data_IF_005533638651
#
_entry.id   IF_005533638651
#
_cell.length_a   1.000
_cell.length_b   1.000
_cell.length_c   1.000
_cell.angle_alpha   90.00
_cell.angle_beta   90.00
_cell.angle_gamma   90.00
#
_symmetry.space_group_name_H-M   'P 1'
#
loop_
_entity.id
_entity.type
_entity.pdbx_description
1 polymer ?
#
# COMPACT_ATOMS: atom_id res chain seq x y z
N UNK A 1 27.30 -22.65 -10.50
CA UNK A 1 26.33 -22.08 -10.22
C UNK A 1 25.71 -23.02 -8.75
N UNK A 2 25.94 -21.99 -7.41
CA UNK A 2 25.66 -23.30 -6.07
C UNK A 2 24.31 -23.25 -6.12
N UNK A 3 23.66 -24.28 -6.24
CA UNK A 3 22.23 -24.34 -5.34
C UNK A 3 22.28 -23.86 -3.82
N UNK A 4 20.98 -23.08 -3.89
CA UNK A 4 20.99 -22.73 -2.55
C UNK A 4 20.92 -23.66 -1.60
N UNK A 5 21.69 -24.42 -0.48
CA UNK A 5 21.37 -24.90 0.42
C UNK A 5 19.86 -25.21 1.15
N UNK A 6 19.12 -26.58 0.85
CA UNK A 6 17.99 -26.63 1.08
C UNK A 6 17.78 -26.62 2.44
N UNK A 7 17.85 -26.11 3.49
CA UNK A 7 17.24 -25.80 4.90
C UNK A 7 18.36 -24.87 5.68
N UNK A 8 18.59 -23.51 5.38
CA UNK A 8 19.19 -22.23 5.92
C UNK A 8 17.69 -21.44 6.67
N UNK A 9 17.68 -21.55 7.59
CA UNK A 9 16.37 -21.22 8.34
C UNK A 9 16.55 -19.60 8.16
N UNK A 10 17.27 -19.08 7.89
CA UNK A 10 16.95 -17.54 7.51
C UNK A 10 16.88 -17.46 6.15
N UNK A 11 16.98 -18.03 5.45
CA UNK A 11 16.50 -18.13 3.47
C UNK A 11 15.49 -17.19 3.21
N UNK A 12 14.04 -17.75 3.62
CA UNK A 12 12.87 -17.06 3.96
C UNK A 12 13.42 -15.09 4.33
N UNK A 13 13.74 -15.26 5.72
CA UNK A 13 13.95 -13.95 5.85
C UNK A 13 14.68 -13.37 4.40
N UNK A 14 15.85 -13.84 4.31
CA UNK A 14 16.96 -12.62 3.23
C UNK A 14 16.13 -12.38 1.75
N UNK A 15 15.23 -12.93 1.30
CA UNK A 15 14.66 -13.46 -0.09
C UNK A 15 13.62 -12.51 0.60
N UNK A 16 12.67 -12.39 0.87
CA UNK A 16 12.02 -11.39 2.23
C UNK A 16 12.15 -9.98 2.08
N UNK A 17 13.33 -9.73 2.82
CA UNK A 17 14.10 -8.27 2.86
C UNK A 17 14.45 -8.21 1.49
N UNK A 18 15.06 -8.85 1.13
CA UNK A 18 15.80 -8.81 -0.83
C UNK A 18 14.31 -8.21 -1.59
N UNK A 19 13.30 -9.05 -1.93
CA UNK A 19 11.96 -8.34 -2.29
C UNK A 19 11.37 -7.32 -1.87
N UNK A 20 11.38 -6.63 -0.63
CA UNK A 20 11.05 -5.92 0.20
C UNK A 20 11.99 -4.49 -0.82
N UNK A 21 13.70 -4.44 -0.71
CA UNK A 21 14.42 -3.38 -1.15
C UNK A 21 13.95 -3.66 -2.66
N UNK A 22 14.52 -4.92 -2.98
CA UNK A 22 13.76 -4.82 -4.47
C UNK A 22 12.64 -4.01 -5.17
N UNK A 23 11.36 -3.95 -4.12
CA UNK A 23 10.34 -3.23 -4.34
C UNK A 23 10.33 -1.47 -4.14
N UNK A 24 11.28 -1.20 -2.80
CA UNK A 24 11.41 0.07 -3.04
C UNK A 24 12.53 0.75 -3.95
N UNK A 25 13.25 -0.06 -4.29
CA UNK A 25 14.15 0.25 -5.50
C UNK A 25 13.17 0.88 -7.33
N UNK A 26 12.29 -0.09 -6.86
CA UNK A 26 11.69 -0.24 -7.94
C UNK A 26 11.08 0.86 -8.22
N UNK A 27 10.39 1.43 -7.08
CA UNK A 27 9.66 2.66 -7.18
C UNK A 27 10.31 4.13 -7.39
N UNK A 28 11.97 3.67 -6.70
CA UNK A 28 12.51 5.52 -6.20
C UNK A 28 13.19 5.13 -7.51
N UNK A 29 13.92 4.03 -8.53
CA UNK A 29 14.47 4.30 -10.08
C UNK A 29 13.81 4.51 -11.08
N UNK A 30 13.75 5.51 -11.30
CA UNK A 30 13.37 6.20 -12.66
C UNK A 30 14.17 6.91 -13.20
N UNK A 31 14.21 6.60 -14.84
CA UNK A 31 14.49 7.54 -15.73
C UNK A 31 13.75 7.93 -16.49
N UNK A 32 13.61 9.42 -16.38
CA UNK A 32 11.81 10.03 -17.54
C UNK A 32 11.47 9.82 -16.87
N UNK A 33 10.74 9.73 -15.47
CA UNK A 33 9.47 9.78 -14.92
C UNK A 33 8.83 8.32 -15.11
N UNK A 34 9.91 7.17 -15.94
CA UNK A 34 9.44 6.11 -16.25
C UNK A 34 10.14 4.95 -15.32
N UNK A 35 9.71 3.98 -14.68
CA UNK A 35 9.61 2.93 -14.41
C UNK A 35 10.70 1.72 -15.12
N UNK A 36 11.58 1.31 -14.24
CA UNK A 36 12.82 0.49 -14.79
C UNK A 36 11.98 -0.76 -15.02
N UNK A 37 11.78 -0.78 -16.42
CA UNK A 37 10.99 -2.58 -16.88
C UNK A 37 11.67 -3.58 -15.92
N UNK A 38 12.99 -3.92 -16.71
CA UNK A 38 13.72 -5.19 -15.82
C UNK A 38 13.48 -5.26 -14.43
N UNK A 39 13.33 -3.96 -13.85
CA UNK A 39 13.07 -4.26 -12.09
C UNK A 39 12.02 -4.75 -11.76
N UNK A 40 10.81 -4.23 -12.50
CA UNK A 40 9.60 -4.83 -11.93
C UNK A 40 9.70 -5.76 -12.41
N UNK A 41 9.83 -7.02 -13.41
CA UNK A 41 10.01 -8.48 -13.96
C UNK A 41 10.45 -8.89 -13.15
N UNK A 42 12.14 -8.35 -12.68
CA UNK A 42 12.66 -9.12 -11.94
C UNK A 42 12.14 -9.33 -10.23
N UNK A 43 11.48 -8.52 -9.36
CA UNK A 43 10.48 -8.11 -8.94
C UNK A 43 9.03 -9.23 -8.64
N UNK A 44 8.62 -9.12 -9.73
CA UNK A 44 7.51 -10.58 -10.01
C UNK A 44 8.11 -11.76 -9.85
N UNK A 45 9.15 -12.19 -10.52
CA UNK A 45 10.29 -13.17 -10.24
C UNK A 45 10.12 -13.42 -8.71
N UNK A 46 11.12 -12.74 -8.27
CA UNK A 46 11.09 -13.21 -6.58
C UNK A 46 10.35 -12.75 -5.83
N UNK A 47 9.29 -12.35 -5.97
CA UNK A 47 7.52 -12.75 -5.61
C UNK A 47 6.86 -13.95 -5.86
N UNK A 48 7.00 -14.74 -6.96
CA UNK A 48 6.93 -16.11 -7.16
C UNK A 48 7.86 -16.76 -6.21
N UNK A 49 8.72 -16.81 -6.41
CA UNK A 49 9.68 -17.28 -5.44
C UNK A 49 9.78 -17.75 -4.51
N UNK A 50 9.32 -16.50 -3.46
CA UNK A 50 8.48 -16.13 -2.02
C UNK A 50 7.71 -16.67 -1.89
N UNK A 51 6.34 -16.58 -2.55
CA UNK A 51 5.05 -17.20 -2.66
C UNK A 51 5.07 -18.77 -3.00
N UNK A 52 5.97 -19.76 -3.39
CA UNK A 52 6.22 -20.79 -3.38
C UNK A 52 6.73 -21.52 -2.52
N UNK A 53 7.24 -20.74 -1.50
CA UNK A 53 7.75 -21.27 0.11
C UNK A 53 6.40 -21.59 0.80
N UNK A 54 5.38 -21.11 0.57
CA UNK A 54 3.91 -21.02 1.32
C UNK A 54 4.54 -20.95 2.55
N UNK A 55 4.82 -20.02 3.48
CA UNK A 55 5.16 -20.05 4.87
C UNK A 55 4.39 -18.70 4.80
N UNK A 56 3.70 -18.67 6.34
CA UNK A 56 2.96 -17.81 6.97
C UNK A 56 3.76 -16.14 6.57
N UNK A 57 4.99 -16.12 6.86
CA UNK A 57 6.10 -14.90 6.53
C UNK A 57 6.68 -14.83 5.05
N UNK A 58 6.60 -15.55 4.19
CA UNK A 58 6.32 -15.36 2.54
C UNK A 58 4.92 -14.60 2.03
N UNK A 59 3.90 -15.40 2.94
CA UNK A 59 2.64 -14.80 2.01
C UNK A 59 2.58 -13.25 2.49
N UNK A 60 2.62 -12.96 3.66
CA UNK A 60 2.54 -11.69 4.55
C UNK A 60 3.96 -11.37 3.49
N UNK A 61 4.81 -11.01 3.14
CA UNK A 61 6.05 -10.61 2.67
C UNK A 61 5.42 -9.83 0.96
N UNK A 62 4.86 -11.13 0.23
CA UNK A 62 4.21 -11.00 -0.84
C UNK A 62 3.00 -10.11 -0.74
N UNK A 63 1.75 -10.29 0.14
CA UNK A 63 0.76 -8.85 0.28
C UNK A 63 1.43 -7.53 0.65
N UNK A 64 2.37 -7.83 1.30
CA UNK A 64 3.13 -6.50 1.59
C UNK A 64 3.37 -5.64 0.49
N UNK A 65 4.60 -6.54 -0.23
CA UNK A 65 5.41 -6.01 -1.57
C UNK A 65 3.82 -5.45 -2.81
N UNK A 66 3.13 -6.47 -3.13
CA UNK A 66 1.97 -6.21 -3.47
C UNK A 66 1.27 -5.03 -3.44
N UNK A 67 0.82 -4.56 -2.21
CA UNK A 67 0.16 -3.65 -1.16
C UNK A 67 1.15 -1.97 -1.94
N UNK A 68 2.78 -2.34 -1.68
CA UNK A 68 3.46 -0.83 -1.98
C UNK A 68 2.95 -0.96 -3.55
N UNK A 69 3.60 -2.10 -4.54
CA UNK A 69 3.84 -1.61 -6.01
C UNK A 69 2.97 -1.88 -6.94
N UNK A 70 1.63 -3.13 -6.46
CA UNK A 70 0.83 -3.37 -7.24
C UNK A 70 0.41 -2.46 -8.54
N UNK A 71 -0.11 -1.06 -8.13
CA UNK A 71 -0.54 -0.44 -9.18
C UNK A 71 0.69 -0.13 -10.25
N UNK A 72 2.23 0.36 -9.96
CA UNK A 72 3.17 0.37 -10.84
C UNK A 72 3.39 -0.75 -11.66
N UNK A 73 2.92 -1.73 -10.96
CA UNK A 73 3.47 -3.09 -12.39
C UNK A 73 2.44 -3.44 -12.70
N UNK A 74 1.23 -3.68 -12.76
CA UNK A 74 0.13 -3.40 -13.98
C UNK A 74 0.86 -2.19 -15.25
N UNK A 75 0.90 -1.43 -15.13
CA UNK A 75 1.25 -0.36 -15.80
C UNK A 75 2.66 -0.44 -16.24
N UNK A 76 3.79 -1.70 -15.91
CA UNK A 76 4.99 -1.49 -16.80
C UNK A 76 4.59 -1.99 -18.16
N UNK A 77 3.92 -3.29 -18.69
CA UNK A 77 4.20 -4.21 -19.48
C UNK A 77 2.85 -5.07 -19.61
N UNK A 78 2.35 -5.42 -20.63
CA UNK A 78 1.47 -6.85 -20.96
C UNK A 78 2.25 -7.92 -19.72
N UNK A 79 3.09 -7.93 -20.56
CA UNK A 79 3.75 -9.67 -19.86
C UNK A 79 3.84 -9.13 -18.15
N UNK A 80 4.12 -7.93 -17.64
CA UNK A 80 4.05 -7.90 -16.25
C UNK A 80 3.16 -8.08 -16.01
N UNK A 81 1.59 -8.20 -16.38
CA UNK A 81 0.71 -7.55 -16.10
C UNK A 81 0.42 -9.21 -15.83
N UNK A 82 0.14 -10.27 -17.00
CA UNK A 82 0.27 -11.78 -16.85
C UNK A 82 1.00 -12.36 -15.80
N UNK A 83 1.92 -12.20 -15.73
CA UNK A 83 2.99 -12.50 -14.80
C UNK A 83 2.07 -12.38 -12.87
N UNK A 84 1.65 -11.20 -12.99
CA UNK A 84 1.12 -10.64 -12.06
C UNK A 84 -0.49 -11.36 -11.55
N UNK A 85 -1.19 -11.75 -12.96
CA UNK A 85 -2.40 -12.84 -12.80
C UNK A 85 -1.62 -14.42 -12.33
N UNK A 86 -0.81 -14.74 -12.54
CA UNK A 86 -0.29 -15.90 -12.24
C UNK A 86 -0.07 -16.00 -10.44
N UNK A 87 0.97 -15.18 -10.33
CA UNK A 87 1.07 -14.64 -8.72
C UNK A 87 -0.40 -14.55 -7.98
N UNK A 88 -1.40 -14.25 -8.58
CA UNK A 88 -2.80 -13.43 -7.87
C UNK A 88 -3.38 -15.25 -7.95
N UNK A 89 -3.00 -15.83 -8.43
CA UNK A 89 -3.88 -17.04 -8.91
C UNK A 89 -3.09 -17.96 -7.72
N UNK A 90 -1.91 -17.79 -7.50
CA UNK A 90 -1.19 -18.66 -6.62
C UNK A 90 -1.75 -18.24 -4.68
N UNK A 91 -2.11 -16.95 -4.62
CA UNK A 91 -2.53 -16.56 -3.58
C UNK A 91 -4.13 -17.00 -3.76
N UNK A 92 -4.94 -16.78 -4.37
CA UNK A 92 -6.62 -17.30 -4.52
C UNK A 92 -6.48 -19.12 -4.35
N UNK A 93 -5.46 -19.86 -4.99
CA UNK A 93 -5.06 -21.16 -4.50
C UNK A 93 -4.57 -21.26 -2.58
N UNK A 94 -3.99 -20.82 -2.24
CA UNK A 94 -3.71 -20.73 -0.73
C UNK A 94 -4.85 -20.63 0.01
N UNK A 95 -5.70 -19.63 -0.27
CA UNK A 95 -7.07 -19.52 0.54
C UNK A 95 -7.85 -20.37 0.36
N UNK A 96 -8.11 -21.43 -0.62
CA UNK A 96 -9.07 -22.58 -0.53
C UNK A 96 -8.90 -23.76 0.42
N UNK A 97 -7.11 -23.24 0.83
CA UNK A 97 -6.65 -24.37 2.26
C UNK A 97 -7.64 -24.42 3.51
N UNK A 98 -8.42 -25.28 3.59
CA UNK A 98 -9.07 -25.25 5.06
C UNK A 98 -8.52 -25.00 6.40
N UNK A 99 -7.22 -25.38 6.98
CA UNK A 99 -6.16 -24.88 7.65
C UNK A 99 -5.74 -23.49 7.85
N UNK A 100 -6.37 -22.82 6.97
CA UNK A 100 -5.09 -21.55 6.55
C UNK A 100 -5.77 -20.21 7.69
N UNK A 101 -5.04 -19.92 8.29
CA UNK A 101 -5.24 -19.09 9.57
C UNK A 101 -5.87 -18.24 9.09
N UNK A 102 -6.66 -17.91 9.71
CA UNK A 102 -8.08 -16.55 9.34
C UNK A 102 -7.37 -15.28 9.72
N UNK A 103 -6.34 -14.97 10.05
CA UNK A 103 -5.87 -13.43 9.66
C UNK A 103 -4.36 -13.38 8.48
N UNK A 104 -4.32 -14.77 8.02
CA UNK A 104 -3.34 -15.02 6.96
C UNK A 104 -4.70 -14.80 5.52
N UNK A 105 -5.88 -15.59 5.79
CA UNK A 105 -6.69 -15.44 5.14
C UNK A 105 -7.26 -13.89 4.85
N UNK A 106 -7.71 -13.23 5.64
CA UNK A 106 -7.78 -12.24 5.64
C UNK A 106 -7.04 -11.25 4.65
N UNK A 107 -5.86 -10.93 4.96
CA UNK A 107 -4.34 -10.10 4.16
C UNK A 107 -4.64 -10.93 2.90
N UNK A 108 -4.82 -11.99 2.88
CA UNK A 108 -4.52 -12.30 1.58
C UNK A 108 -6.41 -11.68 0.62
N UNK A 109 -7.32 -11.95 1.03
CA UNK A 109 -8.68 -11.23 0.79
C UNK A 109 -8.31 -10.19 0.31
N UNK A 110 -8.14 -9.00 0.99
CA UNK A 110 -7.53 -7.95 1.09
C UNK A 110 -6.66 -7.45 0.23
N UNK A 111 -5.65 -7.68 -0.17
CA UNK A 111 -4.95 -7.40 -1.04
C UNK A 111 -5.11 -7.81 -2.45
N UNK A 112 -6.40 -8.95 -2.60
CA UNK A 112 -7.59 -9.35 -3.81
C UNK A 112 -8.24 -8.28 -4.26
N UNK A 113 -8.78 -8.08 -2.84
CA UNK A 113 -9.92 -7.04 -3.18
C UNK A 113 -9.18 -5.78 -3.52
N UNK A 114 -8.21 -5.33 -2.93
CA UNK A 114 -7.30 -4.14 -3.53
C UNK A 114 -7.28 -4.25 -5.12
N UNK A 115 -6.81 -5.07 -5.64
CA UNK A 115 -6.58 -5.33 -7.31
C UNK A 115 -7.74 -5.34 -7.94
N UNK A 116 -8.49 -5.88 -7.35
CA UNK A 116 -10.02 -6.03 -8.00
C UNK A 116 -10.51 -4.40 -8.08
N UNK A 117 -11.04 -3.72 -6.77
CA UNK A 117 -11.08 -2.16 -6.92
C UNK A 117 -9.55 -0.96 -7.66
N UNK A 118 -9.02 -1.31 -8.45
CA UNK A 118 -7.97 -1.02 -9.44
C UNK A 118 -6.59 -0.65 -7.92
N UNK A 119 -6.59 -1.10 -6.98
CA UNK A 119 -5.89 -0.63 -5.98
C UNK A 119 -6.30 0.65 -5.19
N UNK A 120 -7.67 1.22 -5.39
CA UNK A 120 -8.27 2.26 -5.16
C UNK A 120 -7.90 3.33 -5.39
N UNK A 121 -7.74 3.28 -6.92
CA UNK A 121 -7.46 4.53 -8.06
C UNK A 121 -8.88 4.74 -8.15
N UNK A 122 -10.23 4.35 -8.11
CA UNK A 122 -11.68 4.81 -8.27
C UNK A 122 -12.31 6.00 -6.99
N UNK A 123 -11.53 5.19 -5.94
CA UNK A 123 -12.15 6.59 -4.73
C UNK A 123 -11.72 7.81 -5.29
N UNK A 124 -11.04 7.97 -5.67
CA UNK A 124 -10.56 9.33 -6.32
C UNK A 124 -12.01 10.27 -7.27
N UNK A 125 -11.95 9.41 -7.91
CA UNK A 125 -12.95 10.09 -8.91
C UNK A 125 -14.81 10.20 -8.58
N UNK A 126 -15.03 9.43 -7.36
CA UNK A 126 -16.18 8.77 -6.85
C UNK A 126 -16.75 9.59 -5.54
N UNK A 127 -16.09 10.97 -5.05
CA UNK A 127 -16.05 11.69 -4.21
C UNK A 127 -17.21 13.11 -4.59
N UNK A 128 -18.16 12.07 -5.23
CA UNK A 128 -19.05 12.89 -6.12
C UNK A 128 -20.75 12.71 -5.05
N UNK A 129 -20.22 12.50 -3.80
CA UNK A 129 -21.63 11.88 -3.22
C UNK A 129 -22.21 13.45 -2.76
N UNK A 130 -23.57 13.25 -2.95
CA UNK A 130 -24.48 14.32 -2.61
C UNK A 130 -24.72 14.88 -1.40
N UNK A 131 -24.83 15.89 -0.82
CA UNK A 131 -25.51 16.80 0.13
C UNK A 131 -24.94 17.41 1.31
N UNK A 132 -23.94 18.85 0.60
CA UNK A 132 -24.29 19.81 1.70
C UNK A 132 -23.96 21.11 1.10
N UNK A 133 -24.02 22.28 1.25
CA UNK A 133 -24.56 23.30 -0.36
C UNK A 133 -22.92 24.40 -0.39
N UNK A 134 -22.76 24.27 -1.46
CA UNK A 134 -21.96 25.06 -1.83
C UNK A 134 -21.80 26.56 -1.50
N UNK A 135 -20.48 26.31 -0.78
CA UNK A 135 -20.22 27.74 -0.70
C UNK A 135 -18.59 27.91 -1.02
N UNK A 136 -18.76 29.07 -1.55
CA UNK A 136 -17.68 29.88 -2.69
C UNK A 136 -16.67 30.19 -2.34
N UNK A 137 -15.63 30.08 -3.02
CA UNK A 137 -14.15 30.62 -3.05
C UNK A 137 -13.03 29.85 -2.57
N UNK A 138 -11.99 29.39 -2.90
CA UNK A 138 -11.02 29.25 -3.64
C UNK A 138 -9.54 29.18 -2.82
N UNK A 139 -9.52 28.88 -1.49
CA UNK A 139 -8.83 28.22 -0.95
C UNK A 139 -8.74 26.36 -0.15
N UNK A 140 -8.00 25.34 -0.89
CA UNK A 140 -7.69 24.81 0.21
C UNK A 140 -7.40 24.50 1.35
N UNK A 141 -8.19 25.34 2.25
CA UNK A 141 -8.26 25.39 3.87
C UNK A 141 -8.23 24.14 4.49
N UNK A 142 -7.43 23.67 5.23
CA UNK A 142 -7.60 22.13 6.11
C UNK A 142 -8.45 21.82 7.06
N UNK A 143 -9.89 20.75 6.98
CA UNK A 143 -10.55 20.33 7.28
C UNK A 143 -10.23 19.66 8.65
N UNK A 144 -10.80 20.28 9.65
CA UNK A 144 -10.05 19.48 11.54
C UNK A 144 -11.42 18.83 11.87
N UNK A 145 -11.17 17.60 12.19
CA UNK A 145 -12.12 16.24 13.19
C UNK A 145 -11.40 16.66 14.52
N UNK A 146 -12.83 16.52 15.36
CA UNK A 146 -13.26 16.59 16.56
C UNK A 146 -12.44 15.07 16.93
N UNK A 147 -12.34 14.61 18.48
CA UNK A 147 -12.37 13.48 19.38
C UNK A 147 -13.43 12.52 18.56
N UNK A 148 -14.20 12.46 18.74
CA UNK A 148 -15.87 12.04 17.75
C UNK A 148 -15.50 11.28 16.54
N UNK A 149 -14.54 11.91 15.45
CA UNK A 149 -14.20 11.93 14.32
C UNK A 149 -14.79 12.23 13.21
N UNK A 150 -16.01 13.44 13.61
CA UNK A 150 -16.75 14.53 12.78
C UNK A 150 -16.25 15.83 12.55
N UNK A 151 -16.46 16.02 11.48
CA UNK A 151 -15.68 17.88 11.24
C UNK A 151 -16.37 18.98 12.04
N UNK A 152 -15.47 19.28 13.00
CA UNK A 152 -15.73 20.51 13.11
C UNK A 152 -16.75 21.24 12.97
N UNK A 153 -17.71 21.51 13.63
CA UNK A 153 -18.52 22.55 13.48
C UNK A 153 -18.15 24.40 13.67
N UNK A 154 -18.52 25.05 13.13
CA UNK A 154 -18.30 26.82 12.60
C UNK A 154 -18.42 26.93 14.65
N UNK A 155 -19.34 26.71 15.47
CA UNK A 155 -19.84 27.09 16.69
C UNK A 155 -18.11 26.39 17.38
N UNK A 156 -18.11 24.94 17.11
CA UNK A 156 -16.99 24.14 18.15
C UNK A 156 -15.42 24.88 17.84
N UNK A 157 -15.60 25.32 16.31
CA UNK A 157 -14.74 26.23 15.89
C UNK A 157 -14.23 27.36 16.77
N UNK A 158 -15.30 28.25 16.99
CA UNK A 158 -15.54 29.60 17.37
C UNK A 158 -15.03 29.09 19.31
N UNK A 159 -15.85 28.44 19.74
CA UNK A 159 -15.57 27.90 21.15
C UNK A 159 -14.07 27.20 21.10
N UNK A 160 -13.52 26.94 21.04
CA UNK A 160 -12.03 26.44 20.57
C UNK A 160 -11.18 28.10 20.68
N UNK A 161 -11.57 28.74 19.55
CA UNK A 161 -10.78 30.16 19.57
C UNK A 161 -10.86 30.86 21.14
N UNK A 162 -12.26 31.02 21.21
CA UNK A 162 -12.47 31.66 22.38
C UNK A 162 -11.78 30.80 23.98
N UNK A 163 -11.45 29.88 23.77
CA UNK A 163 -11.19 29.06 24.99
C UNK A 163 -9.38 28.41 25.13
N UNK A 164 -8.92 28.77 24.08
CA UNK A 164 -7.47 28.31 24.18
C UNK A 164 -7.00 29.86 24.91
N UNK A 165 -5.97 29.55 25.58
CA UNK A 165 -5.11 30.44 26.43
C UNK A 165 -4.15 30.88 25.27
N UNK A 166 -4.10 31.75 24.35
CA UNK A 166 -2.86 32.47 24.34
C UNK A 166 -1.71 32.55 25.12
N UNK A 167 -1.15 31.23 25.04
CA UNK A 167 0.15 31.29 25.60
C UNK A 167 1.15 31.98 24.26
N UNK A 168 1.06 33.12 24.81
CA UNK A 168 2.49 33.80 24.19
C UNK A 168 3.69 33.54 24.97
N UNK A 169 4.22 32.11 24.02
CA UNK A 169 5.41 31.78 24.13
C UNK A 169 5.88 30.96 22.69
N UNK A 170 5.50 32.20 21.60
CA UNK A 170 6.48 31.82 20.34
C UNK A 170 7.03 32.73 19.62
N UNK A 171 7.83 33.38 20.71
CA UNK A 171 9.03 34.49 20.13
C UNK A 171 10.44 33.12 20.14
N UNK A 172 11.25 33.29 19.41
CA UNK A 172 12.17 32.23 19.06
C UNK A 172 12.38 30.88 18.79
N UNK A 173 12.21 30.44 17.68
CA UNK A 173 12.85 30.01 16.41
C UNK A 173 13.10 30.59 15.10
N UNK A 174 14.01 31.45 15.32
CA UNK A 174 14.71 31.69 13.87
C UNK A 174 15.65 30.52 13.83
N UNK A 175 15.66 29.16 12.74
CA UNK A 175 16.98 28.95 11.69
C UNK A 175 16.14 28.39 10.50
#
# INVERSE_FOLDING_TARGET
>A
MSNPLPNDPGYINRICGFGLILAELFLQIQIEEKCIVVLGEGLLNILQIILNSESEKSIKCVCQVLKLTGVKLEEISESSSKKLDELFSGLRLIMVYPDLDPNLRFIIQNVIEMRDSRWGQNRTEQSSCDAAPVNTDGYDEPVFFGPDGKVITEEETSFLHDNIPLSEDIEDYVW
#
